data_IF_575353550722
#
_entry.id   IF_575353550722
#
_cell.length_a   1.000
_cell.length_b   1.000
_cell.length_c   1.000
_cell.angle_alpha   90.00
_cell.angle_beta   90.00
_cell.angle_gamma   90.00
#
_symmetry.space_group_name_H-M   'P 1'
#
loop_
_entity.id
_entity.type
_entity.pdbx_description
1 polymer ?
#
# COMPACT_ATOMS: atom_id res chain seq x y z
N UNK A 1 19.23 26.96 8.44
CA UNK A 1 20.39 26.72 9.42
C UNK A 1 20.51 25.65 9.69
N UNK A 2 21.60 25.49 9.28
CA UNK A 2 22.53 23.75 9.11
C UNK A 2 24.24 23.69 9.11
N UNK A 3 24.08 24.53 10.80
CA UNK A 3 25.69 24.05 10.97
C UNK A 3 25.82 22.81 10.97
N UNK A 4 27.14 22.27 10.18
CA UNK A 4 27.69 20.78 10.09
C UNK A 4 27.69 19.77 11.02
N UNK A 5 26.72 19.24 11.47
CA UNK A 5 27.27 17.85 11.89
C UNK A 5 28.76 17.05 11.62
N UNK A 6 29.89 17.32 12.38
CA UNK A 6 30.58 16.48 11.90
C UNK A 6 30.96 15.45 12.26
N UNK A 7 31.76 14.45 11.49
CA UNK A 7 32.10 13.07 11.08
C UNK A 7 32.35 12.50 12.83
N UNK A 8 32.40 13.19 13.98
CA UNK A 8 32.52 12.99 15.55
C UNK A 8 30.87 12.45 15.94
N UNK A 9 29.85 13.54 15.74
CA UNK A 9 28.65 13.59 15.39
C UNK A 9 28.26 12.02 14.93
N UNK A 10 28.41 12.03 13.63
CA UNK A 10 28.13 10.49 13.05
C UNK A 10 28.20 9.25 14.08
N UNK A 11 29.87 9.28 14.20
CA UNK A 11 30.23 8.00 14.67
C UNK A 11 29.82 8.02 16.90
N UNK A 12 29.64 8.94 16.81
CA UNK A 12 28.61 9.09 18.56
C UNK A 12 27.37 8.12 18.72
N UNK A 13 26.85 8.82 17.04
CA UNK A 13 24.83 8.36 17.39
C UNK A 13 25.46 6.22 16.65
N UNK A 14 26.03 5.92 16.23
CA UNK A 14 26.43 4.44 15.30
C UNK A 14 26.45 3.74 16.53
N UNK A 15 26.79 3.51 17.45
CA UNK A 15 26.39 2.37 18.77
C UNK A 15 25.22 2.50 19.41
N UNK A 16 24.37 3.28 19.55
CA UNK A 16 22.67 3.82 19.86
C UNK A 16 21.98 3.09 18.63
N UNK A 17 22.42 2.88 17.45
CA UNK A 17 21.52 2.22 16.39
C UNK A 17 21.10 0.73 17.05
N UNK A 18 22.05 -0.16 17.57
CA UNK A 18 21.95 -1.23 18.71
C UNK A 18 21.68 -1.14 19.89
N UNK A 19 21.11 -0.07 20.65
CA UNK A 19 20.86 0.10 21.74
C UNK A 19 19.09 -0.43 22.47
N UNK A 20 19.43 -0.83 23.74
CA UNK A 20 18.05 -1.76 24.35
C UNK A 20 16.88 -0.93 24.60
N UNK A 21 16.67 0.60 24.73
CA UNK A 21 16.01 1.70 24.74
C UNK A 21 15.65 2.04 23.22
N UNK A 22 14.25 1.54 23.41
CA UNK A 22 14.01 1.88 21.97
C UNK A 22 13.65 3.31 21.64
N UNK A 23 13.61 4.54 22.37
CA UNK A 23 13.83 5.63 22.41
C UNK A 23 15.47 6.54 21.88
N UNK A 24 16.32 5.85 22.45
CA UNK A 24 17.83 5.94 21.86
C UNK A 24 17.62 5.45 20.53
N UNK A 25 17.50 4.37 20.35
CA UNK A 25 17.50 3.89 18.89
C UNK A 25 16.99 4.81 17.87
N UNK A 26 15.33 4.86 18.29
CA UNK A 26 14.95 5.61 17.24
C UNK A 26 15.16 7.13 17.34
N UNK A 27 15.84 7.85 18.36
CA UNK A 27 16.45 9.20 18.28
C UNK A 27 17.35 9.03 17.06
N UNK A 28 18.29 7.95 17.25
CA UNK A 28 19.92 7.53 16.58
C UNK A 28 19.19 7.29 15.32
N UNK A 29 18.45 6.81 14.41
CA UNK A 29 17.50 6.62 13.12
C UNK A 29 17.35 8.03 13.01
N UNK A 30 16.59 8.45 13.84
CA UNK A 30 16.24 9.55 13.35
C UNK A 30 17.45 10.83 13.04
N UNK A 31 17.88 11.42 13.96
CA UNK A 31 19.26 12.27 13.47
C UNK A 31 20.32 11.54 12.33
N UNK A 32 20.37 10.57 12.43
CA UNK A 32 21.47 10.02 10.87
C UNK A 32 20.61 10.12 9.99
N UNK A 33 19.33 9.82 9.84
CA UNK A 33 18.18 10.33 8.44
C UNK A 33 18.23 12.20 8.11
N UNK A 34 18.38 12.66 9.24
CA UNK A 34 18.47 14.54 9.16
C UNK A 34 19.91 14.59 8.49
N UNK A 35 20.80 14.06 8.82
CA UNK A 35 22.25 14.20 8.22
C UNK A 35 22.33 13.52 7.25
N UNK A 36 21.38 12.90 6.75
CA UNK A 36 21.40 12.66 5.02
C UNK A 36 22.76 11.78 4.65
N UNK A 37 22.79 11.74 3.15
CA UNK A 37 23.80 11.06 2.48
C UNK A 37 25.41 11.36 3.05
N UNK A 38 25.03 12.30 3.87
CA UNK A 38 26.76 12.20 4.26
C UNK A 38 27.00 11.17 5.57
N UNK A 39 25.97 10.29 5.79
CA UNK A 39 25.93 9.76 6.82
C UNK A 39 26.44 7.85 6.12
N UNK A 40 26.30 7.74 4.38
CA UNK A 40 26.63 6.31 4.12
C UNK A 40 27.73 6.21 3.94
N UNK A 41 28.53 6.77 4.03
CA UNK A 41 30.29 6.08 3.92
C UNK A 41 30.60 5.72 4.99
N UNK A 42 30.14 6.48 7.07
CA UNK A 42 30.24 5.88 8.13
C UNK A 42 29.28 4.37 8.57
N UNK A 43 28.03 4.10 8.17
CA UNK A 43 27.18 3.27 7.80
C UNK A 43 27.33 1.83 7.07
N UNK A 44 28.25 2.59 5.63
CA UNK A 44 28.71 1.38 5.04
C UNK A 44 30.22 0.78 5.73
N UNK A 45 30.99 1.34 6.31
CA UNK A 45 31.86 1.28 7.02
C UNK A 45 31.85 0.21 8.16
N UNK A 46 30.27 0.11 9.10
CA UNK A 46 29.69 -0.37 10.04
C UNK A 46 29.50 -1.79 9.66
N UNK A 47 28.81 -1.59 8.54
CA UNK A 47 28.75 -3.16 7.61
C UNK A 47 29.21 -3.65 6.94
N UNK A 48 30.80 -3.76 7.01
CA UNK A 48 31.65 -3.98 6.39
C UNK A 48 32.41 -4.54 7.39
N UNK A 49 32.67 -4.13 8.83
CA UNK A 49 33.41 -4.42 9.86
C UNK A 49 32.96 -5.62 10.42
N UNK A 50 33.71 -6.67 10.90
CA UNK A 50 33.51 -8.26 11.63
C UNK A 50 33.26 -7.56 13.41
N UNK A 51 33.48 -6.37 13.87
CA UNK A 51 33.20 -6.30 15.40
C UNK A 51 31.97 -5.69 15.85
N UNK A 52 31.15 -4.59 14.79
CA UNK A 52 30.11 -4.39 15.22
C UNK A 52 29.05 -5.14 15.83
N UNK A 53 27.95 -5.12 17.20
CA UNK A 53 26.99 -5.93 17.62
C UNK A 53 25.68 -6.51 16.40
N UNK A 54 25.51 -7.66 16.69
CA UNK A 54 24.39 -7.44 15.45
C UNK A 54 23.26 -6.49 15.28
N UNK A 55 22.87 -5.67 16.50
CA UNK A 55 21.94 -5.06 16.71
C UNK A 55 22.13 -3.56 15.99
N UNK A 56 23.09 -2.83 15.88
CA UNK A 56 24.29 -1.99 15.63
C UNK A 56 24.30 -2.08 14.12
N UNK A 57 24.84 -3.54 13.89
CA UNK A 57 24.79 -3.58 12.24
C UNK A 57 23.38 -3.52 11.23
N UNK A 58 22.18 -4.48 12.26
CA UNK A 58 21.01 -3.89 11.75
C UNK A 58 20.48 -2.53 11.54
N UNK A 59 20.49 -1.79 12.53
CA UNK A 59 20.01 -0.48 12.79
C UNK A 59 20.60 0.32 11.33
N UNK A 60 22.30 -0.05 11.28
CA UNK A 60 22.47 0.92 10.60
C UNK A 60 22.57 0.74 8.76
N UNK A 61 22.53 -1.01 8.79
CA UNK A 61 21.55 -1.33 7.67
C UNK A 61 20.10 -0.64 7.38
N UNK A 62 19.24 -0.34 8.42
CA UNK A 62 18.01 -0.29 8.07
C UNK A 62 18.06 1.67 7.50
N UNK A 63 18.74 2.27 8.11
CA UNK A 63 19.31 3.48 7.96
C UNK A 63 20.10 3.73 6.53
N UNK A 64 21.08 2.81 5.73
CA UNK A 64 21.28 3.03 4.97
C UNK A 64 19.99 3.07 3.68
N UNK A 65 19.30 1.85 3.96
CA UNK A 65 18.40 1.53 3.26
C UNK A 65 17.03 2.40 3.01
N UNK A 66 16.93 3.26 3.66
CA UNK A 66 16.32 4.34 4.27
C UNK A 66 17.34 5.76 3.17
N UNK A 67 18.23 5.93 3.56
CA UNK A 67 19.18 6.55 2.29
C UNK A 67 18.99 6.88 1.60
N UNK A 68 19.42 5.30 1.00
CA UNK A 68 20.09 4.99 -0.60
C UNK A 68 19.14 4.29 -1.22
N UNK A 69 18.20 3.33 -0.98
CA UNK A 69 17.73 2.53 -1.08
C UNK A 69 18.23 0.94 -1.29
N UNK A 70 17.68 -0.20 -2.16
CA UNK A 70 18.12 -1.08 -2.18
C UNK A 70 19.70 -0.52 -3.26
N UNK A 71 19.50 -0.19 -4.30
CA UNK A 71 20.49 0.14 -5.27
C UNK A 71 21.81 0.59 -4.85
N UNK A 72 21.66 1.70 -3.88
CA UNK A 72 22.77 1.95 -3.31
C UNK A 72 23.29 1.22 -1.90
N UNK A 73 22.36 0.24 -1.87
CA UNK A 73 23.82 -1.11 -1.07
C UNK A 73 24.58 -2.08 -1.61
N UNK A 74 25.77 -1.73 -0.59
CA UNK A 74 26.62 -3.10 -1.52
C UNK A 74 26.10 -4.49 -1.90
N UNK A 75 26.51 -5.10 -2.89
CA UNK A 75 26.28 -6.62 -2.78
C UNK A 75 25.64 -7.70 -1.63
N UNK A 76 26.86 -7.69 -0.78
CA UNK A 76 26.66 -9.00 0.58
C UNK A 76 25.57 -8.19 1.37
N UNK A 77 24.94 -6.73 1.46
CA UNK A 77 23.68 -6.69 1.85
C UNK A 77 22.12 -7.02 1.48
N UNK A 78 22.79 -6.75 -0.12
CA UNK A 78 21.39 -6.95 -1.06
C UNK A 78 21.32 -8.72 -0.83
N UNK A 79 22.48 -9.61 -0.82
CA UNK A 79 22.39 -10.56 -0.86
C UNK A 79 22.00 -11.12 0.64
N UNK A 80 22.11 -10.78 1.75
CA UNK A 80 21.70 -11.16 3.03
C UNK A 80 20.41 -10.67 2.79
N UNK A 81 19.67 -9.91 2.39
CA UNK A 81 18.45 -9.39 2.06
C UNK A 81 17.59 -10.45 1.57
N UNK A 82 18.12 -10.80 0.67
CA UNK A 82 17.13 -11.58 -0.53
C UNK A 82 17.62 -13.00 0.40
N UNK A 83 18.29 -13.25 1.02
CA UNK A 83 18.69 -14.67 1.58
C UNK A 83 17.28 -14.54 2.58
N UNK A 84 16.86 -13.47 3.70
CA UNK A 84 16.10 -13.22 4.36
C UNK A 84 14.89 -13.32 4.14
N UNK A 85 14.64 -12.73 2.68
CA UNK A 85 13.23 -12.66 2.21
C UNK A 85 13.08 -13.77 1.78
N UNK A 86 13.87 -14.99 1.13
CA UNK A 86 13.62 -16.49 1.12
C UNK A 86 13.45 -17.19 2.20
N UNK A 87 14.06 -16.86 3.53
CA UNK A 87 13.82 -17.86 4.39
C UNK A 87 11.97 -17.65 5.21
N UNK A 88 11.81 -16.35 5.39
CA UNK A 88 10.54 -15.68 5.70
C UNK A 88 9.90 -16.14 4.58
N UNK A 89 10.00 -16.41 3.51
CA UNK A 89 8.79 -16.80 2.27
C UNK A 89 7.90 -18.03 2.78
N UNK A 90 9.09 -19.17 2.92
CA UNK A 90 8.64 -20.55 3.71
C UNK A 90 8.05 -21.00 4.82
N UNK A 91 7.42 -19.15 5.72
CA UNK A 91 6.88 -19.38 6.79
C UNK A 91 6.31 -18.12 6.89
N UNK A 92 5.55 -17.47 5.59
CA UNK A 92 4.77 -16.26 5.37
C UNK A 92 3.20 -17.03 6.00
N UNK A 93 2.46 -16.62 6.92
CA UNK A 93 1.45 -16.82 6.64
C UNK A 93 0.79 -15.10 6.44
N UNK A 94 -0.64 -15.24 5.57
CA UNK A 94 -1.05 -13.88 5.30
C UNK A 94 -1.56 -13.11 6.48
N UNK A 95 -1.18 -12.00 6.75
CA UNK A 95 -1.79 -10.79 7.54
C UNK A 95 -2.81 -9.99 6.91
N UNK A 96 -3.44 -8.94 7.83
CA UNK A 96 -4.44 -8.29 7.22
C UNK A 96 -3.86 -7.27 7.21
N UNK A 97 -3.88 -6.23 5.44
CA UNK A 97 -3.26 -5.39 4.75
C UNK A 97 -3.75 -3.37 5.36
N UNK A 98 -3.33 -3.45 5.69
CA UNK A 98 -3.81 -1.63 6.14
C UNK A 98 -4.42 -0.95 4.57
N UNK A 99 -5.65 -0.92 4.50
CA UNK A 99 -5.74 -0.54 3.14
C UNK A 99 -6.02 1.30 3.27
N UNK A 100 -5.53 2.15 2.19
CA UNK A 100 -5.46 3.03 1.73
C UNK A 100 -4.60 3.48 0.53
N UNK A 101 -5.83 4.07 -0.13
CA UNK A 101 -5.21 3.75 -1.36
C UNK A 101 -6.14 3.17 -2.88
N UNK A 102 -5.19 2.70 -3.67
CA UNK A 102 -6.25 1.55 -4.59
C UNK A 102 -5.37 0.48 -4.91
N UNK A 103 -6.26 -0.48 -5.38
CA UNK A 103 -5.71 -1.91 -6.64
C UNK A 103 -6.38 -2.05 -7.10
N UNK A 104 -6.11 -3.66 -7.56
CA UNK A 104 -6.58 -4.11 -8.96
C UNK A 104 -6.22 -5.62 -8.54
N UNK A 105 -7.57 -6.22 -8.60
CA UNK A 105 -7.82 -7.69 -8.57
C UNK A 105 -7.76 -8.20 -10.07
N UNK A 106 -6.95 -9.34 -10.31
CA UNK A 106 -7.44 -10.12 -11.43
C UNK A 106 -7.66 -11.86 -11.00
N UNK A 107 -8.25 -12.27 -11.79
CA UNK A 107 -8.37 -13.84 -11.26
C UNK A 107 -7.61 -14.69 -12.13
N UNK A 108 -6.43 -14.59 -11.54
CA UNK A 108 -5.13 -15.55 -12.26
C UNK A 108 -4.19 -15.65 -11.43
N UNK A 109 -3.21 -16.70 -11.51
CA UNK A 109 -2.40 -17.23 -11.45
C UNK A 109 -1.01 -16.93 -11.69
N UNK A 110 -1.18 -16.53 -13.09
CA UNK A 110 0.00 -16.30 -13.96
C UNK A 110 0.55 -14.94 -13.76
N UNK A 111 1.72 -14.86 -12.91
CA UNK A 111 1.93 -13.81 -12.68
C UNK A 111 2.80 -13.02 -13.76
N UNK A 112 3.85 -14.23 -14.56
CA UNK A 112 3.93 -13.29 -15.96
C UNK A 112 3.18 -12.95 -16.90
N UNK A 113 1.96 -13.08 -16.94
CA UNK A 113 0.66 -12.28 -17.36
C UNK A 113 0.09 -10.80 -16.92
N UNK A 114 0.08 -11.08 -15.40
CA UNK A 114 0.27 -10.07 -14.90
C UNK A 114 0.92 -8.88 -14.77
N UNK A 115 2.46 -9.42 -14.36
CA UNK A 115 3.27 -8.02 -14.90
C UNK A 115 3.84 -7.25 -16.30
N UNK A 116 3.03 -8.67 -17.00
CA UNK A 116 2.87 -8.14 -18.79
C UNK A 116 2.32 -7.10 -18.91
N UNK A 117 0.44 -7.27 -17.87
CA UNK A 117 -0.57 -6.77 -18.21
C UNK A 117 -0.34 -5.14 -17.99
N UNK A 118 0.60 -4.94 -16.68
CA UNK A 118 0.66 -3.73 -16.35
C UNK A 118 2.10 -2.87 -16.52
N UNK A 119 2.92 -3.70 -17.23
CA UNK A 119 3.85 -3.42 -18.06
C UNK A 119 5.32 -3.33 -16.92
N UNK A 120 5.38 -4.36 -16.60
CA UNK A 120 5.93 -4.24 -14.95
C UNK A 120 7.46 -4.93 -15.35
N UNK A 121 8.67 -4.47 -14.68
CA UNK A 121 9.70 -5.36 -14.90
C UNK A 121 10.39 -5.41 -13.61
N UNK A 122 11.63 -6.08 -14.08
CA UNK A 122 12.89 -6.34 -12.94
C UNK A 122 11.91 -7.20 -11.48
N UNK A 123 10.69 -8.22 -11.54
CA UNK A 123 10.45 -8.47 -10.20
C UNK A 123 11.11 -8.71 -8.92
N UNK A 124 11.08 -8.65 -7.85
CA UNK A 124 12.01 -9.07 -7.04
C UNK A 124 11.01 -9.85 -5.98
N UNK A 125 10.96 -10.95 -5.71
CA UNK A 125 10.22 -11.44 -4.67
C UNK A 125 10.60 -10.95 -3.36
N UNK A 126 8.87 -10.83 -2.80
CA UNK A 126 9.20 -10.28 -1.38
C UNK A 126 8.05 -10.95 -0.37
N UNK A 127 8.00 -10.81 0.67
CA UNK A 127 6.48 -10.92 1.71
C UNK A 127 5.81 -10.23 1.12
N UNK A 128 4.61 -10.42 1.53
CA UNK A 128 3.00 -9.69 1.76
C UNK A 128 3.24 -8.39 2.74
N UNK A 129 4.15 -8.74 4.11
CA UNK A 129 4.50 -7.46 5.02
C UNK A 129 5.24 -6.32 3.97
N UNK A 130 6.23 -6.98 3.32
CA UNK A 130 7.24 -5.93 2.33
C UNK A 130 6.39 -5.20 1.71
N UNK A 131 5.45 -6.17 0.53
CA UNK A 131 4.79 -6.03 -0.50
C UNK A 131 3.75 -4.55 0.37
N UNK A 132 3.27 -4.54 1.21
CA UNK A 132 2.40 -3.93 2.01
C UNK A 132 2.98 -2.30 2.38
N UNK A 133 4.27 -2.55 2.89
CA UNK A 133 5.27 -1.61 3.60
C UNK A 133 5.27 -0.42 2.71
N UNK A 134 5.98 -1.14 1.15
CA UNK A 134 6.38 -0.92 -0.07
C UNK A 134 5.57 -0.10 -0.68
N UNK A 135 3.61 -0.82 -1.00
CA UNK A 135 3.17 0.11 -1.26
C UNK A 135 2.81 1.00 -0.54
N UNK A 136 2.73 0.95 0.99
CA UNK A 136 2.24 2.66 1.73
C UNK A 136 3.07 3.77 1.70
N UNK A 137 4.43 3.34 1.40
CA UNK A 137 5.36 4.54 2.04
C UNK A 137 5.38 5.68 1.04
N UNK A 138 4.91 5.50 -0.29
CA UNK A 138 4.36 6.70 -0.84
C UNK A 138 3.09 6.97 -1.53
N UNK A 139 2.32 6.53 -0.99
CA UNK A 139 0.73 7.19 -0.67
C UNK A 139 0.51 8.37 -0.12
N UNK A 140 1.76 8.80 0.30
CA UNK A 140 1.56 10.25 1.14
C UNK A 140 2.94 11.19 0.42
N UNK A 141 3.27 10.32 -0.25
CA UNK A 141 4.87 11.47 -0.62
C UNK A 141 4.32 12.60 -1.78
N UNK A 142 3.71 13.76 -0.99
CA UNK A 142 3.79 15.16 -1.92
C UNK A 142 4.77 15.52 -1.93
N UNK A 143 6.26 14.94 -2.27
CA UNK A 143 7.22 15.39 -1.50
C UNK A 143 7.94 15.76 -3.00
N UNK A 144 8.19 16.72 -3.65
CA UNK A 144 8.88 16.97 -4.56
C UNK A 144 10.22 17.37 -4.46
N UNK A 145 11.16 16.73 -3.64
CA UNK A 145 12.44 16.28 -3.47
C UNK A 145 12.30 14.88 -4.21
N UNK A 146 11.52 14.13 -4.50
CA UNK A 146 11.72 13.05 -5.13
C UNK A 146 10.77 12.65 -6.70
N UNK A 147 10.50 13.52 -7.88
CA UNK A 147 9.64 13.16 -8.82
C UNK A 147 10.25 11.67 -9.07
N UNK A 148 8.24 10.83 -9.39
CA UNK A 148 8.31 9.59 -9.64
C UNK A 148 8.52 8.61 -8.58
N UNK A 149 8.97 8.98 -7.20
CA UNK A 149 8.50 7.90 -5.91
C UNK A 149 7.30 7.57 -5.63
N UNK A 150 6.82 7.93 -6.25
CA UNK A 150 5.32 7.39 -5.81
C UNK A 150 4.86 6.25 -7.31
N UNK A 151 5.37 6.53 -8.14
CA UNK A 151 5.02 5.58 -9.80
C UNK A 151 6.29 4.59 -10.04
N UNK A 152 6.89 4.69 -9.18
CA UNK A 152 8.24 4.08 -9.67
C UNK A 152 8.13 2.22 -9.45
N UNK A 153 7.53 1.69 -8.47
CA UNK A 153 7.16 0.57 -8.22
C UNK A 153 5.90 0.50 -7.74
N UNK A 154 5.73 -0.90 -7.97
CA UNK A 154 4.35 -1.91 -7.57
C UNK A 154 4.31 -2.62 -7.08
N UNK A 155 3.70 -3.36 -5.96
CA UNK A 155 3.63 -4.66 -5.33
C UNK A 155 2.32 -5.34 -6.12
N UNK A 156 2.67 -6.45 -6.50
CA UNK A 156 1.67 -7.94 -6.91
C UNK A 156 2.05 -8.93 -5.97
N UNK A 157 0.95 -9.20 -5.62
CA UNK A 157 0.42 -10.30 -4.35
C UNK A 157 1.32 -11.85 -5.14
N UNK A 158 0.73 -12.83 -4.31
CA UNK A 158 0.52 -13.97 -4.60
C UNK A 158 -0.54 -14.33 -4.59
N UNK A 159 -0.30 -15.65 -4.93
CA UNK A 159 -2.06 -15.95 -5.49
C UNK A 159 -3.38 -16.00 -4.29
N UNK A 160 -4.15 -14.86 -3.87
CA UNK A 160 -5.08 -15.05 -2.69
C UNK A 160 -6.31 -15.66 -3.23
N UNK A 161 -6.90 -16.47 -2.85
CA UNK A 161 -7.81 -17.48 -2.75
C UNK A 161 -8.50 -17.43 -4.49
N UNK A 162 -7.47 -17.48 -5.36
CA UNK A 162 -7.60 -17.40 -7.00
C UNK A 162 -7.13 -15.96 -7.26
N UNK A 163 -6.91 -14.90 -6.52
CA UNK A 163 -7.00 -13.87 -7.01
C UNK A 163 -5.94 -13.25 -7.02
N UNK A 164 -5.27 -12.34 -7.86
CA UNK A 164 -3.75 -11.41 -7.95
C UNK A 164 -3.97 -10.27 -7.90
N UNK A 165 -3.65 -9.66 -6.35
CA UNK A 165 -3.82 -8.44 -6.75
C UNK A 165 -2.64 -7.71 -6.69
N UNK A 166 -2.95 -6.38 -7.44
CA UNK A 166 -1.91 -5.45 -7.79
C UNK A 166 -2.11 -4.05 -6.99
N UNK A 167 -1.40 -3.92 -6.53
CA UNK A 167 -0.85 -2.15 -5.24
C UNK A 167 0.15 -1.32 -6.09
N UNK A 168 -0.34 0.01 -5.75
CA UNK A 168 0.63 0.66 -6.41
C UNK A 168 0.16 1.99 -7.84
N UNK A 169 0.94 2.99 -8.32
CA UNK A 169 0.52 3.34 -9.10
C UNK A 169 1.25 3.26 -10.50
N UNK A 170 1.00 3.03 -11.42
CA UNK A 170 1.32 2.96 -12.73
C UNK A 170 1.86 4.38 -13.31
N UNK A 171 3.38 4.44 -13.75
CA UNK A 171 3.88 5.37 -14.53
C UNK A 171 3.05 6.19 -15.58
N UNK A 172 2.61 5.22 -16.15
CA UNK A 172 1.58 5.95 -17.89
C UNK A 172 0.33 6.57 -17.27
N UNK A 173 -0.45 5.64 -16.30
CA UNK A 173 -1.65 6.48 -15.84
C UNK A 173 -1.59 7.29 -14.75
N UNK A 174 -0.39 7.44 -14.06
CA UNK A 174 -0.11 8.64 -13.04
C UNK A 174 0.08 9.92 -14.02
N UNK A 175 1.06 9.62 -14.94
CA UNK A 175 1.58 10.87 -15.65
C UNK A 175 0.48 11.45 -16.64
N UNK A 176 -0.51 10.89 -17.07
CA UNK A 176 -1.83 10.84 -18.05
C UNK A 176 -2.73 11.81 -16.93
N UNK A 177 -3.02 11.61 -15.69
CA UNK A 177 -3.63 12.05 -14.60
C UNK A 177 -3.11 13.11 -14.21
N UNK A 178 -2.28 13.71 -13.93
CA UNK A 178 -1.15 14.72 -13.65
C UNK A 178 -0.98 15.87 -14.44
N UNK A 179 -0.83 15.34 -15.54
CA UNK A 179 -0.74 16.07 -16.84
C UNK A 179 -2.28 16.67 -17.05
N UNK A 180 -3.33 16.39 -16.62
CA UNK A 180 -5.01 16.99 -17.32
C UNK A 180 -5.27 17.92 -16.28
N UNK A 181 -5.86 18.59 -16.96
CA UNK A 181 -6.37 19.45 -16.92
C UNK A 181 -7.63 19.90 -15.92
N UNK A 182 -8.67 18.01 -15.80
CA UNK A 182 -9.16 17.89 -15.55
C UNK A 182 -8.90 16.40 -15.20
N UNK A 183 -8.05 16.20 -13.93
CA UNK A 183 -7.77 15.09 -13.35
C UNK A 183 -8.74 14.13 -12.39
N UNK A 184 -9.75 14.29 -12.14
CA UNK A 184 -10.95 14.10 -12.13
C UNK A 184 -11.50 12.48 -12.93
N UNK A 185 -12.22 13.81 -14.37
CA UNK A 185 -12.60 13.05 -14.69
C UNK A 185 -11.49 12.24 -15.41
N UNK A 186 -10.22 12.41 -15.97
CA UNK A 186 -9.17 11.61 -16.63
C UNK A 186 -9.00 10.45 -15.49
N UNK A 187 -9.03 10.22 -13.89
CA UNK A 187 -8.66 9.55 -12.82
C UNK A 187 -9.58 8.57 -13.37
N UNK A 188 -10.90 8.72 -13.66
CA UNK A 188 -12.15 8.07 -14.19
C UNK A 188 -11.72 6.84 -15.09
N UNK A 189 -11.67 7.80 -16.15
CA UNK A 189 -11.81 7.26 -17.38
C UNK A 189 -10.43 6.31 -17.61
N UNK A 190 -8.89 6.45 -17.35
CA UNK A 190 -8.10 5.90 -17.18
C UNK A 190 -8.65 4.54 -15.82
N UNK A 191 -9.37 4.73 -14.82
CA UNK A 191 -9.92 3.33 -13.87
C UNK A 191 -10.85 2.40 -14.91
N UNK A 192 -11.79 2.76 -16.21
CA UNK A 192 -12.64 2.20 -16.54
C UNK A 192 -11.96 1.60 -17.54
N UNK A 193 -10.74 2.28 -18.37
CA UNK A 193 -10.14 2.09 -19.75
C UNK A 193 -9.59 0.95 -18.92
N UNK A 194 -8.72 0.90 -17.93
CA UNK A 194 -8.03 -0.53 -17.20
C UNK A 194 -8.81 -1.18 -16.72
N UNK A 195 -10.01 -1.32 -16.30
CA UNK A 195 -10.74 -2.70 -15.77
C UNK A 195 -10.92 -3.52 -17.49
N UNK A 196 -11.56 -2.43 -18.08
CA UNK A 196 -11.98 -3.08 -19.55
C UNK A 196 -10.99 -3.82 -20.40
N UNK A 197 -9.62 -3.30 -20.36
CA UNK A 197 -8.40 -3.66 -20.75
C UNK A 197 -8.18 -5.35 -20.29
N UNK A 198 -7.82 -5.14 -18.84
CA UNK A 198 -7.22 -6.20 -18.15
C UNK A 198 -8.53 -7.24 -18.39
N UNK A 199 -9.63 -7.23 -18.20
CA UNK A 199 -10.97 -7.97 -18.07
C UNK A 199 -11.21 -8.57 -19.46
N UNK A 200 -10.64 -8.06 -20.33
CA UNK A 200 -10.14 -8.53 -21.54
C UNK A 200 -9.60 -10.00 -22.14
N UNK A 201 -8.31 -9.33 -21.15
CA UNK A 201 -7.29 -10.51 -20.77
C UNK A 201 -7.81 -11.54 -19.96
N UNK A 202 -8.37 -11.42 -18.63
CA UNK A 202 -8.54 -12.07 -17.24
C UNK A 202 -9.88 -12.46 -16.91
N UNK A 203 -10.63 -12.40 -18.40
CA UNK A 203 -12.21 -12.65 -18.09
C UNK A 203 -12.77 -11.72 -17.54
N UNK A 204 -12.15 -11.52 -16.05
CA UNK A 204 -12.68 -9.75 -14.87
C UNK A 204 -11.61 -9.44 -14.48
N UNK A 205 -11.87 -7.95 -13.92
CA UNK A 205 -10.38 -7.32 -13.57
C UNK A 205 -11.68 -6.36 -12.57
N UNK A 206 -11.31 -6.20 -11.26
CA UNK A 206 -11.78 -5.05 -10.83
C UNK A 206 -10.68 -4.22 -9.95
N UNK A 207 -11.24 -3.17 -9.92
CA UNK A 207 -10.40 -1.58 -9.26
C UNK A 207 -11.29 -1.61 -7.97
N UNK A 208 -10.29 -1.34 -6.73
CA UNK A 208 -11.13 -0.56 -5.71
C UNK A 208 -10.43 0.55 -5.05
N UNK A 209 -11.13 1.36 -4.89
CA UNK A 209 -10.49 2.56 -4.61
C UNK A 209 -10.61 3.07 -2.31
N UNK A 210 -9.94 3.04 -1.69
CA UNK A 210 -10.39 3.44 -0.18
C UNK A 210 -9.30 4.42 0.57
N UNK A 211 -9.87 5.32 1.03
CA UNK A 211 -8.85 6.59 1.72
C UNK A 211 -8.77 6.26 2.86
N UNK A 212 -7.70 6.18 3.75
CA UNK A 212 -7.24 6.17 5.55
C UNK A 212 -7.65 7.51 6.02
N UNK A 213 -7.88 8.80 5.25
CA UNK A 213 -7.75 10.02 6.10
C UNK A 213 -9.51 10.64 6.01
N UNK A 214 -10.42 9.66 4.96
CA UNK A 214 -11.79 10.31 4.69
C UNK A 214 -12.41 9.18 4.48
N UNK A 215 -13.65 9.37 3.81
CA UNK A 215 -15.03 8.79 3.95
C UNK A 215 -15.29 8.29 2.48
N UNK A 216 -13.91 8.73 1.48
CA UNK A 216 -13.96 8.32 -0.15
C UNK A 216 -13.56 6.89 -0.51
N UNK A 217 -14.78 6.23 -1.21
CA UNK A 217 -14.79 4.81 -1.19
C UNK A 217 -14.91 4.79 -2.49
N UNK A 218 -14.35 3.83 -3.62
CA UNK A 218 -15.20 3.66 -5.07
C UNK A 218 -14.37 2.59 -5.39
N UNK A 219 -15.46 1.83 -6.69
CA UNK A 219 -14.61 0.44 -6.84
C UNK A 219 -14.89 0.64 -8.75
N UNK A 220 -14.59 -0.13 -9.18
CA UNK A 220 -15.26 -0.34 -10.95
C UNK A 220 -14.70 -1.68 -11.07
N UNK A 221 -15.80 -2.69 -11.67
CA UNK A 221 -15.88 -4.03 -12.06
C UNK A 221 -16.11 -4.39 -13.74
N UNK A 222 -15.49 -5.02 -14.07
CA UNK A 222 -15.51 -4.91 -15.38
C UNK A 222 -15.18 -6.76 -15.69
N UNK A 223 -15.90 -7.32 -16.59
CA UNK A 223 -16.21 -8.51 -17.13
C UNK A 223 -16.00 -8.57 -18.87
N UNK A 224 -15.59 -9.62 -19.21
CA UNK A 224 -15.36 -9.75 -20.91
C UNK A 224 -14.97 -8.46 -21.93
N UNK A 225 -14.57 -7.51 -21.15
CA UNK A 225 -13.76 -6.42 -21.74
C UNK A 225 -14.72 -5.19 -21.54
N UNK A 226 -16.03 -5.47 -20.60
CA UNK A 226 -17.58 -4.24 -20.79
C UNK A 226 -17.15 -3.67 -18.83
N UNK A 227 -16.73 -2.57 -18.84
CA UNK A 227 -17.15 -1.96 -17.44
C UNK A 227 -19.11 -2.43 -17.01
N UNK A 228 -19.28 -3.58 -16.17
CA UNK A 228 -20.43 -3.59 -15.55
C UNK A 228 -20.99 -2.83 -14.34
N UNK A 229 -19.84 -2.31 -13.98
CA UNK A 229 -20.17 -1.34 -12.66
C UNK A 229 -19.13 -0.19 -12.48
N UNK A 230 -19.53 0.89 -11.98
CA UNK A 230 -18.57 2.09 -12.01
C UNK A 230 -19.29 2.49 -10.83
N UNK A 231 -18.39 3.07 -9.54
CA UNK A 231 -18.93 3.63 -8.44
C UNK A 231 -18.30 4.48 -8.34
N UNK A 232 -17.96 5.66 -7.52
CA UNK A 232 -17.48 6.67 -6.53
C UNK A 232 -18.48 7.61 -5.59
N UNK A 233 -17.75 7.55 -4.11
CA UNK A 233 -19.36 8.02 -3.44
C UNK A 233 -18.97 9.60 -3.18
N UNK A 234 -18.08 10.58 -3.82
CA UNK A 234 -17.94 11.80 -3.48
C UNK A 234 -18.88 11.93 -5.40
N UNK A 235 -18.69 11.53 -6.40
CA UNK A 235 -19.58 11.64 -7.72
C UNK A 235 -20.92 11.32 -7.43
N UNK A 236 -21.35 10.12 -6.91
CA UNK A 236 -22.37 10.03 -6.53
C UNK A 236 -22.78 10.79 -5.51
N UNK A 237 -22.32 11.44 -4.93
CA UNK A 237 -22.87 12.77 -3.48
C UNK A 237 -23.30 13.77 -4.31
N UNK A 238 -22.54 14.17 -5.52
CA UNK A 238 -22.67 15.34 -6.08
C UNK A 238 -23.52 15.71 -6.94
N UNK A 239 -23.54 14.37 -8.22
CA UNK A 239 -23.96 14.08 -9.30
C UNK A 239 -25.21 13.05 -9.18
N UNK A 240 -25.68 12.24 -8.18
CA UNK A 240 -26.70 11.18 -8.17
C UNK A 240 -25.62 10.00 -8.91
N UNK A 241 -26.04 8.46 -8.38
CA UNK A 241 -25.36 7.23 -9.00
C UNK A 241 -25.94 7.06 -9.92
N UNK A 242 -25.44 7.23 -11.24
CA UNK A 242 -26.44 6.70 -12.18
C UNK A 242 -26.37 5.57 -13.15
N UNK A 243 -25.40 4.63 -12.25
CA UNK A 243 -24.73 3.38 -12.52
C UNK A 243 -26.33 2.34 -11.98
N UNK A 244 -26.36 0.98 -12.84
CA UNK A 244 -27.30 0.25 -12.93
C UNK A 244 -26.12 -0.58 -10.72
N UNK A 245 -26.94 -1.03 -9.97
CA UNK A 245 -26.50 -1.45 -8.55
C UNK A 245 -26.12 -2.77 -8.88
N UNK A 246 -24.72 -3.13 -8.84
CA UNK A 246 -23.95 -4.69 -8.95
C UNK A 246 -24.66 -5.43 -7.67
N UNK A 247 -24.92 -6.95 -7.98
CA UNK A 247 -25.45 -7.65 -7.29
C UNK A 247 -24.87 -7.84 -5.97
N UNK A 248 -23.33 -7.41 -5.92
CA UNK A 248 -22.36 -7.01 -4.61
C UNK A 248 -23.04 -5.96 -4.20
N UNK A 249 -23.59 -5.03 -4.04
CA UNK A 249 -23.99 -3.82 -3.05
C UNK A 249 -25.16 -4.69 -2.45
N UNK A 250 -25.74 -5.51 -3.18
CA UNK A 250 -27.22 -6.22 -2.36
C UNK A 250 -27.04 -6.48 -0.60
N UNK A 251 -28.19 -5.18 -0.19
CA UNK A 251 -28.11 -5.53 1.43
C UNK A 251 -26.81 -4.19 2.09
N UNK A 252 -26.47 -3.89 1.41
CA UNK A 252 -25.80 -2.42 1.67
C UNK A 252 -25.93 -1.30 1.50
N UNK A 253 -26.10 -0.06 2.51
CA UNK A 253 -26.34 0.97 1.66
C UNK A 253 -25.22 1.79 0.71
N UNK A 254 -25.78 2.56 -0.23
CA UNK A 254 -24.52 2.94 -1.04
C UNK A 254 -23.84 4.68 0.38
N UNK A 255 -22.58 4.79 -0.02
CA UNK A 255 -22.30 5.63 0.84
C UNK A 255 -23.29 6.67 0.70
N UNK A 256 -23.25 7.34 -0.32
CA UNK A 256 -23.59 8.29 -0.95
C UNK A 256 -25.72 8.59 -0.27
N UNK A 257 -26.12 7.25 -0.19
CA UNK A 257 -27.53 7.20 0.34
C UNK A 257 -27.73 7.14 1.78
N UNK A 258 -26.55 7.06 2.70
CA UNK A 258 -26.42 7.26 3.79
C UNK A 258 -26.57 8.60 4.18
N UNK A 259 -27.85 8.87 5.22
CA UNK A 259 -28.48 10.16 6.06
C UNK A 259 -27.90 9.98 7.25
N UNK A 260 -27.05 9.00 8.12
CA UNK A 260 -26.43 9.25 8.96
C UNK A 260 -27.55 8.32 9.81
N UNK A 261 -26.74 8.54 11.60
CA UNK A 261 -28.05 8.07 12.36
C UNK A 261 -29.17 9.27 12.68
N UNK A 262 -29.98 9.20 12.71
CA UNK A 262 -30.87 9.98 13.83
C UNK A 262 -30.48 11.30 14.68
N UNK A 263 -30.56 12.63 14.30
CA UNK A 263 -30.43 13.34 15.32
C UNK A 263 -30.69 12.90 16.68
N UNK A 264 -29.65 13.22 17.66
CA UNK A 264 -29.93 12.62 19.35
C UNK A 264 -29.85 11.21 19.56
N UNK A 265 -29.53 10.68 18.35
CA UNK A 265 -28.78 9.09 18.80
C UNK A 265 -28.11 8.40 19.61
N UNK A 266 -26.83 9.67 20.07
CA UNK A 266 -26.12 9.20 21.10
C UNK A 266 -26.07 10.20 22.25
N UNK A 267 -27.36 10.81 22.23
CA UNK A 267 -28.13 11.14 23.69
C UNK A 267 -28.00 10.55 24.79
N UNK A 268 -27.10 11.16 26.26
CA UNK A 268 -26.52 9.95 26.77
C UNK A 268 -25.26 9.43 26.86
N UNK A 269 -25.07 9.36 25.63
CA UNK A 269 -23.76 8.52 25.49
C UNK A 269 -22.26 9.30 25.52
N UNK A 270 -21.39 8.66 26.43
CA UNK A 270 -19.96 9.63 26.87
C UNK A 270 -19.54 8.85 25.65
N UNK A 271 -18.82 10.25 24.81
CA UNK A 271 -18.41 10.54 23.15
C UNK A 271 -16.88 10.18 23.57
N UNK A 272 -16.54 10.33 24.89
CA UNK A 272 -14.93 9.90 25.14
C UNK A 272 -14.58 8.60 24.96
N UNK A 273 -16.08 7.58 25.74
CA UNK A 273 -15.85 5.97 25.45
C UNK A 273 -16.58 5.56 23.90
N UNK A 274 -14.85 5.03 23.77
CA UNK A 274 -15.50 4.40 22.01
C UNK A 274 -15.94 3.25 22.13
N UNK A 275 -16.17 2.51 22.96
CA UNK A 275 -17.09 1.19 23.12
C UNK A 275 -18.29 1.23 23.15
N UNK A 276 -18.33 2.18 23.82
CA UNK A 276 -19.93 2.86 24.25
C UNK A 276 -20.46 3.33 22.87
N UNK A 277 -19.73 4.23 22.35
CA UNK A 277 -20.16 5.28 21.42
C UNK A 277 -20.17 3.60 20.06
N UNK A 278 -19.43 2.68 19.64
CA UNK A 278 -19.47 1.55 18.74
C UNK A 278 -21.09 0.89 19.22
N UNK A 279 -20.92 0.67 19.90
CA UNK A 279 -22.08 -0.10 20.90
C UNK A 279 -23.17 0.39 20.76
N UNK A 280 -23.44 1.83 20.94
CA UNK A 280 -25.06 2.78 20.40
C UNK A 280 -25.17 2.75 19.12
N UNK A 281 -23.97 2.66 18.31
CA UNK A 281 -24.17 2.92 16.77
C UNK A 281 -24.25 1.59 16.77
N UNK A 282 -24.09 0.53 16.59
CA UNK A 282 -24.77 -0.75 16.39
C UNK A 282 -25.98 -0.96 16.52
N UNK A 283 -26.69 -0.54 18.06
CA UNK A 283 -27.98 -0.94 18.57
C UNK A 283 -28.89 -0.21 17.74
N UNK A 284 -28.29 1.37 17.23
CA UNK A 284 -28.88 2.21 16.49
C UNK A 284 -29.63 1.74 15.60
N UNK A 285 -28.43 1.37 14.76
CA UNK A 285 -28.82 0.36 13.15
C UNK A 285 -29.44 -0.89 12.94
N UNK A 286 -29.36 -1.22 14.45
CA UNK A 286 -30.42 -2.82 14.11
C UNK A 286 -31.58 -2.21 14.89
N UNK A 287 -31.99 -1.37 15.74
CA UNK A 287 -33.40 -1.72 16.29
C UNK A 287 -33.91 -0.41 14.83
N UNK A 288 -33.28 1.09 13.89
CA UNK A 288 -33.85 1.16 12.73
C UNK A 288 -33.53 0.03 11.61
N UNK A 289 -33.16 -0.65 11.18
CA UNK A 289 -33.21 -1.42 10.26
C UNK A 289 -32.24 -1.07 9.61
N UNK A 290 -31.04 0.03 9.65
CA UNK A 290 -30.29 0.38 8.55
C UNK A 290 -29.20 -0.47 8.28
N UNK A 291 -28.95 -0.53 7.38
CA UNK A 291 -28.30 -1.61 6.31
C UNK A 291 -26.54 -1.17 6.78
N UNK A 292 -25.63 -1.77 6.79
CA UNK A 292 -24.26 -1.07 6.50
C UNK A 292 -23.92 -0.55 5.38
N UNK A 293 -23.17 0.48 5.21
CA UNK A 293 -22.94 1.28 4.78
C UNK A 293 -21.49 0.99 3.46
N UNK A 294 -21.50 0.20 2.30
CA UNK A 294 -21.06 -0.67 1.75
C UNK A 294 -19.08 0.31 1.14
N UNK A 295 -18.52 0.01 1.41
CA UNK A 295 -17.21 0.28 1.46
C UNK A 295 -16.38 -0.73 0.05
N UNK A 296 -15.46 -0.08 -0.52
CA UNK A 296 -14.68 -1.14 -1.33
C UNK A 296 -14.19 -1.93 -1.04
N UNK A 297 -13.89 -2.52 -0.01
CA UNK A 297 -13.42 -3.79 0.45
C UNK A 297 -14.44 -4.36 1.16
N UNK A 298 -15.69 -3.83 1.27
CA UNK A 298 -16.74 -4.96 1.37
C UNK A 298 -16.91 -5.49 -0.24
N UNK A 299 -17.05 -4.44 -0.95
CA UNK A 299 -17.30 -5.45 -2.76
C UNK A 299 -16.12 -6.51 -2.76
N UNK A 300 -14.78 -6.12 -2.20
CA UNK A 300 -13.62 -6.52 -2.42
C UNK A 300 -13.48 -8.19 -1.94
N UNK A 301 -14.26 -7.98 -0.94
CA UNK A 301 -14.44 -9.13 -0.10
C UNK A 301 -15.64 -10.31 -0.56
N UNK A 302 -16.79 -9.83 -1.38
CA UNK A 302 -17.62 -10.35 -2.34
C UNK A 302 -17.29 -10.84 -3.10
N UNK A 303 -16.14 -10.07 -3.94
CA UNK A 303 -16.38 -10.46 -5.88
C UNK A 303 -15.04 -10.96 -6.29
N UNK A 304 -14.05 -10.68 -5.24
CA UNK A 304 -12.69 -10.97 -5.38
C UNK A 304 -11.76 -11.40 -3.91
N UNK A 305 -10.91 -10.55 -2.88
CA UNK A 305 -10.10 -10.83 -1.84
C UNK A 305 -10.46 -9.42 -1.24
N UNK A 306 -10.94 -9.20 0.03
CA UNK A 306 -10.83 -8.09 0.91
C UNK A 306 -9.20 -8.15 1.48
N UNK A 307 -8.36 -7.41 1.34
CA UNK A 307 -6.39 -7.22 1.61
C UNK A 307 -6.60 -7.32 3.06
N UNK A 308 -7.27 -6.23 3.33
CA UNK A 308 -7.47 -5.80 4.73
C UNK A 308 -8.40 -7.28 5.90
N UNK A 309 -9.05 -8.51 5.69
CA UNK A 309 -9.33 -9.41 6.05
C UNK A 309 -8.26 -10.84 5.49
N UNK A 310 -7.04 -10.62 4.87
CA UNK A 310 -6.18 -11.39 5.18
C UNK A 310 -6.00 -12.65 6.40
N UNK A 311 -5.46 -13.80 6.58
CA UNK A 311 -5.21 -14.61 7.46
C UNK A 311 -5.07 -15.94 7.33
N UNK A 312 -5.15 -16.78 8.27
CA UNK A 312 -5.03 -17.90 8.07
C UNK A 312 -6.04 -18.70 7.47
N UNK A 313 -7.00 -18.08 7.09
CA UNK A 313 -8.23 -18.70 6.33
C UNK A 313 -7.92 -19.16 5.03
N UNK A 314 -6.61 -17.59 4.23
CA UNK A 314 -7.21 -17.21 3.17
C UNK A 314 -5.82 -18.39 2.40
N UNK A 315 -6.41 -18.65 1.00
CA UNK A 315 -5.59 -20.21 0.27
C UNK A 315 -4.39 -18.97 -0.41
N UNK A 316 -2.82 -19.58 -0.14
CA UNK A 316 -1.89 -18.57 -0.84
C UNK A 316 -1.10 -19.73 -1.59
N UNK A 317 -0.81 -19.36 -3.39
CA UNK A 317 -0.08 -19.55 -3.57
C UNK A 317 0.78 -19.05 -4.30
N UNK A 318 1.88 -19.33 -4.60
CA UNK A 318 3.27 -18.65 -5.47
C UNK A 318 3.65 -18.02 -3.82
N UNK A 319 4.18 -16.41 -4.77
CA UNK A 319 5.27 -15.30 -3.69
C UNK A 319 4.78 -13.71 -4.21
N UNK A 320 4.83 -13.03 -3.79
CA UNK A 320 4.73 -11.65 -4.15
C UNK A 320 5.48 -10.83 -4.23
N UNK A 321 5.98 -9.94 -5.59
CA UNK A 321 7.10 -9.42 -6.08
C UNK A 321 6.71 -8.00 -6.13
N UNK A 322 7.74 -7.17 -5.77
CA UNK A 322 7.96 -5.52 -6.23
C UNK A 322 8.62 -5.74 -7.42
N UNK A 323 7.48 -5.17 -8.45
CA UNK A 323 8.13 -5.16 -9.97
C UNK A 323 8.63 -3.19 -10.54
N UNK A 324 8.97 -2.89 -10.88
CA UNK A 324 9.25 -1.50 -11.68
C UNK A 324 8.52 -1.58 -12.43
N UNK A 325 8.03 -0.38 -12.50
CA UNK A 325 7.25 0.89 -13.82
C UNK A 325 8.66 0.95 -14.56
N UNK A 326 7.64 1.89 -15.74
CA UNK A 326 9.07 2.60 -16.63
C UNK A 326 9.33 3.20 -15.96
N UNK A 327 8.82 4.09 -15.14
CA UNK A 327 9.72 5.45 -14.41
C UNK A 327 10.23 4.84 -13.43
N UNK A 328 10.31 3.38 -12.94
CA UNK A 328 11.17 2.70 -12.09
C UNK A 328 12.25 1.91 -12.35
N UNK A 329 11.84 1.34 -13.89
CA UNK A 329 13.18 0.86 -14.52
C UNK A 329 14.31 1.80 -14.82
N UNK A 330 14.21 3.54 -15.10
CA UNK A 330 14.76 4.52 -15.17
C UNK A 330 15.62 5.11 -13.97
N UNK A 331 14.21 5.48 -13.02
CA UNK A 331 14.81 6.17 -12.03
C UNK A 331 15.59 5.46 -10.53
N UNK A 332 15.70 3.93 -11.29
CA UNK A 332 15.99 2.94 -9.88
C UNK A 332 14.41 2.79 -8.83
N UNK A 333 14.80 1.93 -7.82
CA UNK A 333 13.86 1.67 -6.61
C UNK A 333 13.30 2.73 -5.94
N UNK A 334 12.26 3.41 -4.95
CA UNK A 334 12.00 4.08 -4.22
C UNK A 334 13.35 4.21 -2.81
N UNK A 335 13.83 4.52 -2.60
CA UNK A 335 14.45 4.76 -0.74
C UNK A 335 13.49 4.98 0.30
N UNK A 336 13.93 3.77 1.12
CA UNK A 336 13.37 3.09 2.39
C UNK A 336 13.44 2.15 3.09
N UNK A 337 13.76 2.28 4.38
CA UNK A 337 13.81 0.42 4.82
C UNK A 337 12.38 -0.17 4.27
N UNK A 338 12.25 -1.21 3.97
CA UNK A 338 11.26 -2.35 3.99
C UNK A 338 11.05 -3.36 5.12
N UNK A 339 10.09 -3.78 6.11
CA UNK A 339 10.23 -4.89 6.84
C UNK A 339 10.33 -5.98 6.14
N UNK A 340 11.16 -7.38 7.09
CA UNK A 340 11.21 -8.80 6.19
C UNK A 340 10.78 -9.32 6.90
#
# INVERSE_FOLDING_TARGET
>A
MGEGLTAASIEGLIPLLGDLDPGARRGAVRALRAIGTAAVPHLQRVRRRRAPGPRVRAGALEVLADLVGPDGLDSRDQEAWRRLTRIKLLAETPDGMRLCGAWYAVPTADQDAVLAAFELGSPQPVTLRTGEAAWHRFRHSWDGARPHAACSRVFVSPVLDGWTLVFGHFSQDTHRIENADDRADVFRLVVRQRCAELSRRFGSAHWYGVSGGDDWTAWCIAEGGEVVRHYDAYDAGESGDGGLPHPAEAGYLLPHQDKGLPRGAFEGVDVADTDAVVARYRQVKADLRIPDTCRADDIAARLSVDPGALGTHTRTSGHGVLALTACGREHGHPVGALPV
#
